data_IF_069051481008
#
_entry.id   IF_069051481008
#
_cell.length_a   1.000
_cell.length_b   1.000
_cell.length_c   1.000
_cell.angle_alpha   90.00
_cell.angle_beta   90.00
_cell.angle_gamma   90.00
#
_symmetry.space_group_name_H-M   'P 1'
#
loop_
_entity.id
_entity.type
_entity.pdbx_description
1 polymer ?
#
# COMPACT_ATOMS: atom_id res chain seq x y z
N UNK A 1 0.92 -18.79 8.39
CA UNK A 1 0.93 -17.43 9.38
C UNK A 1 0.40 -16.49 8.66
N UNK A 2 -0.70 -15.39 8.71
CA UNK A 2 -0.82 -14.68 7.96
C UNK A 2 0.13 -13.43 7.81
N UNK A 3 1.15 -13.26 6.72
CA UNK A 3 2.23 -12.36 6.36
C UNK A 3 2.32 -11.12 6.21
N UNK A 4 1.73 -10.34 7.32
CA UNK A 4 1.15 -8.70 6.90
C UNK A 4 1.84 -7.80 7.97
N UNK A 5 1.98 -6.84 7.24
CA UNK A 5 2.58 -5.79 7.96
C UNK A 5 2.70 -4.20 7.00
N UNK A 6 3.49 -3.14 7.47
CA UNK A 6 3.61 -1.96 6.36
C UNK A 6 4.49 -1.59 5.95
N UNK A 7 4.81 -0.49 5.45
CA UNK A 7 6.23 0.39 4.69
C UNK A 7 6.61 0.94 6.33
N UNK A 8 7.88 0.82 6.91
CA UNK A 8 8.48 1.57 7.67
C UNK A 8 9.71 2.13 7.51
N UNK A 9 10.12 2.91 8.14
CA UNK A 9 11.22 3.78 7.88
C UNK A 9 12.94 3.22 8.53
N UNK A 10 13.85 3.02 7.22
CA UNK A 10 14.83 2.63 7.34
C UNK A 10 15.58 3.28 7.60
N UNK A 11 15.61 4.71 8.26
CA UNK A 11 16.57 5.69 8.78
C UNK A 11 17.42 4.90 10.03
N UNK A 12 17.62 6.11 10.57
CA UNK A 12 18.54 6.05 11.74
C UNK A 12 19.67 4.68 12.17
N UNK A 13 18.54 3.91 12.85
CA UNK A 13 19.85 2.53 13.19
C UNK A 13 19.22 1.38 12.20
N UNK A 14 18.87 1.61 10.65
CA UNK A 14 18.60 0.89 9.76
C UNK A 14 17.44 -0.77 9.80
N UNK A 15 17.88 -1.48 9.66
CA UNK A 15 17.37 -3.20 10.17
C UNK A 15 16.79 -2.96 11.50
N UNK A 16 17.27 -2.45 12.12
CA UNK A 16 16.98 -2.92 13.71
C UNK A 16 15.75 -1.80 14.21
N UNK A 17 15.88 -0.38 13.50
CA UNK A 17 14.62 0.26 13.86
C UNK A 17 13.23 -0.03 13.28
N UNK A 18 14.19 -0.07 11.56
CA UNK A 18 12.85 -0.93 11.05
C UNK A 18 12.17 -1.95 11.43
N UNK A 19 12.91 -2.68 12.00
CA UNK A 19 11.87 -3.83 12.64
C UNK A 19 11.12 -3.63 14.55
N UNK A 20 11.73 -2.70 14.88
CA UNK A 20 11.18 -2.19 16.26
C UNK A 20 9.78 -1.37 15.68
N UNK A 21 9.94 -0.68 14.49
CA UNK A 21 8.85 0.09 14.51
C UNK A 21 8.11 -1.03 13.94
N UNK A 22 8.28 -2.00 12.69
CA UNK A 22 7.36 -3.16 12.23
C UNK A 22 6.25 -3.73 13.63
N UNK A 23 7.29 -3.93 14.80
CA UNK A 23 6.72 -5.09 15.61
C UNK A 23 5.95 -4.02 16.55
N UNK A 24 5.94 -2.65 17.08
CA UNK A 24 5.03 -1.54 17.40
C UNK A 24 3.35 -2.03 16.52
N UNK A 25 3.42 -2.36 15.70
CA UNK A 25 2.54 -1.98 14.59
C UNK A 25 1.41 -3.88 14.79
N UNK A 26 2.30 -4.39 15.38
CA UNK A 26 1.88 -5.93 15.17
C UNK A 26 2.10 -6.77 13.96
N UNK A 27 3.03 -5.89 13.30
CA UNK A 27 3.82 -6.92 11.88
C UNK A 27 4.20 -8.30 12.44
N UNK A 28 4.23 -9.17 10.81
CA UNK A 28 4.78 -10.48 10.77
C UNK A 28 5.69 -10.45 9.54
N UNK A 29 5.39 -9.65 8.71
CA UNK A 29 6.42 -8.84 7.82
C UNK A 29 6.67 -7.53 7.22
N UNK A 30 7.49 -6.74 6.66
CA UNK A 30 7.39 -5.29 6.65
C UNK A 30 8.34 -4.63 5.57
N UNK A 31 8.05 -3.83 4.87
CA UNK A 31 8.91 -3.24 3.48
C UNK A 31 9.44 -1.93 3.87
N UNK A 32 10.68 -1.49 2.90
CA UNK A 32 11.60 -0.45 3.66
C UNK A 32 11.91 0.15 2.15
N UNK A 33 12.54 1.19 1.87
CA UNK A 33 13.65 1.63 1.49
C UNK A 33 14.54 1.75 1.73
N UNK A 34 15.79 1.77 0.83
CA UNK A 34 17.23 0.96 1.68
C UNK A 34 17.64 2.54 1.41
N UNK A 35 16.81 4.13 1.49
CA UNK A 35 17.47 5.00 2.00
C UNK A 35 16.01 5.99 1.31
N UNK A 36 16.30 7.08 0.94
CA UNK A 36 15.30 8.39 0.76
C UNK A 36 14.72 8.18 -0.69
N UNK A 37 13.23 7.79 -1.21
CA UNK A 37 13.19 7.43 -2.23
C UNK A 37 13.22 8.36 -3.66
N UNK A 38 13.24 9.50 -3.32
CA UNK A 38 13.45 10.92 -4.08
C UNK A 38 14.77 11.45 -4.67
N UNK A 39 15.70 10.23 -4.14
CA UNK A 39 17.17 11.04 -4.50
C UNK A 39 17.64 9.12 -4.16
N UNK A 40 19.26 9.80 -5.00
CA UNK A 40 20.59 8.78 -4.70
C UNK A 40 21.18 7.98 -3.59
N UNK A 41 20.87 9.16 -2.92
CA UNK A 41 22.42 9.15 -1.70
C UNK A 41 22.05 8.55 -0.37
N UNK A 42 22.93 7.62 -0.19
CA UNK A 42 22.44 5.92 0.49
C UNK A 42 23.76 6.22 1.43
N UNK A 43 23.34 5.83 2.76
CA UNK A 43 23.96 5.38 4.08
C UNK A 43 24.81 4.52 3.62
N UNK A 44 26.59 3.74 4.31
CA UNK A 44 27.01 2.60 4.17
C UNK A 44 26.61 1.88 4.91
N UNK A 45 26.37 0.46 4.34
CA UNK A 45 25.39 -0.91 4.86
C UNK A 45 26.10 -0.85 6.47
N UNK A 46 27.08 -0.63 6.70
CA UNK A 46 27.85 -1.17 7.94
C UNK A 46 26.91 0.12 8.86
N UNK A 47 26.51 1.02 8.78
CA UNK A 47 25.83 1.70 9.81
C UNK A 47 24.60 1.24 9.83
N UNK A 48 23.80 0.15 8.84
CA UNK A 48 22.33 0.06 9.11
C UNK A 48 22.20 -1.26 10.13
N UNK A 49 23.18 -1.49 11.00
CA UNK A 49 22.34 -2.40 11.90
C UNK A 49 21.83 -3.56 11.53
N UNK A 50 22.69 -4.25 10.61
CA UNK A 50 22.19 -5.59 9.99
C UNK A 50 21.63 -6.74 10.50
N UNK A 51 23.06 -7.13 11.60
CA UNK A 51 22.94 -8.07 12.19
C UNK A 51 21.78 -8.30 13.54
N UNK A 52 22.18 -7.22 14.28
CA UNK A 52 21.11 -6.48 15.33
C UNK A 52 19.40 -6.48 14.91
N UNK A 53 19.28 -6.41 13.59
CA UNK A 53 18.23 -6.36 12.92
C UNK A 53 16.99 -7.71 12.68
N UNK A 54 18.21 -8.48 12.16
CA UNK A 54 17.87 -9.80 12.19
C UNK A 54 18.09 -10.52 13.17
N UNK A 55 18.38 -10.37 14.30
CA UNK A 55 18.46 -11.07 15.29
C UNK A 55 16.95 -10.35 16.02
N UNK A 56 16.46 -9.17 15.97
CA UNK A 56 15.36 -8.96 16.38
C UNK A 56 14.45 -9.50 15.50
N UNK A 57 14.24 -9.41 14.39
CA UNK A 57 13.34 -10.41 13.33
C UNK A 57 12.77 -11.71 13.58
N UNK A 58 14.20 -12.28 14.08
CA UNK A 58 13.57 -13.83 14.22
C UNK A 58 13.57 -13.62 16.09
N UNK A 59 13.57 -12.74 16.42
CA UNK A 59 13.05 -12.99 17.93
C UNK A 59 11.29 -12.48 17.97
N UNK A 60 11.06 -11.51 17.20
CA UNK A 60 9.76 -11.31 16.24
C UNK A 60 9.04 -12.16 15.75
N UNK A 61 9.66 -13.42 15.27
CA UNK A 61 8.74 -14.22 14.43
C UNK A 61 8.67 -13.57 12.68
N UNK A 62 9.47 -12.74 12.19
CA UNK A 62 9.47 -11.67 11.09
C UNK A 62 10.03 -12.72 10.34
N UNK A 63 8.99 -12.60 9.30
CA UNK A 63 9.75 -13.45 7.68
C UNK A 63 9.53 -12.84 6.34
N UNK A 64 10.07 -12.81 5.28
CA UNK A 64 9.74 -12.73 4.02
C UNK A 64 9.56 -10.92 4.03
N UNK A 65 10.69 -10.39 4.39
CA UNK A 65 10.53 -8.67 4.48
C UNK A 65 10.99 -8.05 3.20
N UNK A 66 10.23 -7.09 2.31
CA UNK A 66 10.38 -6.28 1.35
C UNK A 66 11.03 -5.59 1.18
N UNK A 67 12.13 -5.26 0.08
CA UNK A 67 12.55 -4.00 -0.55
C UNK A 67 11.86 -3.56 -1.54
N UNK A 68 11.67 -1.84 -1.09
CA UNK A 68 11.00 -0.96 -2.67
C UNK A 68 12.18 -0.20 -3.17
N UNK A 69 12.33 -0.22 -4.49
CA UNK A 69 13.09 0.57 -5.17
C UNK A 69 12.84 2.07 -5.13
N UNK A 70 13.77 2.72 -5.33
CA UNK A 70 13.46 4.43 -5.42
C UNK A 70 12.46 4.77 -6.58
N UNK A 71 11.13 5.41 -6.54
CA UNK A 71 10.37 5.68 -8.06
C UNK A 71 11.00 6.92 -8.66
N UNK A 72 12.09 7.14 -7.93
CA UNK A 72 13.03 8.07 -9.17
C UNK A 72 13.71 7.20 -10.19
N UNK A 73 13.62 5.86 -10.10
CA UNK A 73 14.30 4.79 -11.04
C UNK A 73 13.29 4.84 -12.37
N UNK A 74 13.33 5.12 -13.81
CA UNK A 74 12.25 4.99 -14.57
C UNK A 74 13.43 4.57 -15.84
N UNK A 75 13.26 3.21 -16.20
CA UNK A 75 13.34 2.08 -17.02
C UNK A 75 13.14 2.48 -17.98
N UNK A 76 11.63 3.06 -18.46
CA UNK A 76 11.19 3.35 -19.46
C UNK A 76 11.85 4.76 -20.34
N UNK A 77 12.58 5.35 -19.38
CA UNK A 77 12.72 7.05 -20.32
C UNK A 77 13.79 6.63 -21.47
N UNK A 78 13.12 7.17 -22.26
CA UNK A 78 13.76 7.78 -23.54
C UNK A 78 15.18 8.69 -23.57
N UNK A 79 15.46 9.07 -22.77
CA UNK A 79 16.27 9.92 -22.29
C UNK A 79 17.24 9.07 -21.74
N UNK A 80 18.47 9.04 -22.61
CA UNK A 80 19.78 7.98 -22.43
C UNK A 80 20.14 8.08 -20.98
N UNK A 81 21.23 8.96 -20.32
CA UNK A 81 21.22 9.34 -19.52
C UNK A 81 20.39 9.10 -17.67
N UNK A 82 18.98 9.20 -18.48
CA UNK A 82 18.12 8.97 -16.92
C UNK A 82 17.66 7.39 -16.96
N UNK A 83 18.08 6.79 -18.01
CA UNK A 83 17.93 5.19 -18.23
C UNK A 83 19.21 4.60 -17.70
N UNK A 84 20.48 5.26 -18.12
CA UNK A 84 21.41 4.88 -17.05
C UNK A 84 21.67 5.00 -15.85
N UNK A 85 21.64 6.09 -15.28
CA UNK A 85 21.07 6.15 -13.97
C UNK A 85 20.09 5.18 -13.28
N UNK A 86 18.82 4.83 -13.92
CA UNK A 86 17.76 3.80 -13.60
C UNK A 86 18.21 2.80 -13.28
N UNK A 87 19.44 2.01 -14.52
CA UNK A 87 19.91 0.94 -14.19
C UNK A 87 20.96 0.81 -13.45
N UNK A 88 22.32 1.75 -13.24
CA UNK A 88 23.18 1.89 -12.57
C UNK A 88 22.78 1.68 -10.83
N UNK A 89 21.61 2.52 -11.00
CA UNK A 89 20.78 3.16 -9.77
C UNK A 89 20.36 1.63 -8.77
N UNK A 90 19.25 0.78 -10.05
CA UNK A 90 18.44 -0.27 -9.71
C UNK A 90 19.75 -1.40 -9.10
N UNK A 91 20.71 -1.16 -9.73
CA UNK A 91 21.93 -2.57 -9.43
C UNK A 91 22.52 -2.42 -8.22
N UNK A 92 22.58 -0.95 -7.88
CA UNK A 92 23.31 -0.99 -6.61
C UNK A 92 22.31 -1.43 -5.32
N UNK A 93 20.86 -0.79 -5.56
CA UNK A 93 19.66 -1.18 -4.88
C UNK A 93 19.65 -2.64 -4.68
N UNK A 94 19.73 -3.62 -5.91
CA UNK A 94 20.07 -5.04 -5.39
C UNK A 94 20.92 -5.60 -4.63
N UNK A 95 22.08 -4.97 -4.97
CA UNK A 95 23.09 -5.23 -3.88
C UNK A 95 22.77 -5.03 -2.30
N UNK A 96 21.65 -3.84 -2.20
CA UNK A 96 21.90 -3.47 -1.06
C UNK A 96 21.14 -4.65 -0.45
N UNK A 97 19.59 -4.93 -1.15
CA UNK A 97 18.43 -5.45 -0.67
C UNK A 97 19.13 -7.20 -0.79
N UNK A 98 20.19 -7.88 -1.22
CA UNK A 98 20.81 -9.00 -1.07
C UNK A 98 21.82 -8.56 0.16
N UNK A 99 22.37 -7.72 0.63
CA UNK A 99 23.60 -7.51 1.96
C UNK A 99 22.31 -7.38 3.21
N UNK A 100 21.27 -7.03 2.74
CA UNK A 100 20.21 -7.19 3.90
C UNK A 100 19.52 -8.53 4.13
N UNK A 101 19.35 -9.25 3.07
CA UNK A 101 19.05 -10.62 3.04
C UNK A 101 17.68 -10.76 2.51
N UNK A 102 17.15 -9.99 1.70
CA UNK A 102 16.06 -9.91 1.24
C UNK A 102 16.12 -10.58 -0.24
N UNK A 103 14.31 -11.38 -0.18
CA UNK A 103 14.48 -11.77 -1.69
C UNK A 103 14.18 -11.01 -2.67
N UNK A 104 13.15 -10.18 -2.53
CA UNK A 104 12.11 -9.58 -3.17
C UNK A 104 12.30 -8.02 -3.71
N UNK A 105 12.88 -7.48 -3.82
CA UNK A 105 12.68 -5.88 -4.29
C UNK A 105 11.58 -5.29 -5.32
N UNK A 106 10.56 -4.91 -4.95
CA UNK A 106 9.63 -4.02 -5.67
C UNK A 106 10.14 -2.76 -6.79
N UNK A 107 9.58 -3.03 -7.68
CA UNK A 107 9.90 -1.75 -8.82
C UNK A 107 8.92 -1.29 -9.87
N UNK A 108 8.40 -0.11 -9.37
CA UNK A 108 7.32 0.58 -10.98
C UNK A 108 8.25 0.07 -12.14
N UNK A 109 7.53 -0.60 -13.05
CA UNK A 109 8.39 -0.75 -14.20
C UNK A 109 8.91 0.70 -15.09
N UNK A 110 7.94 1.84 -14.83
CA UNK A 110 8.71 2.84 -15.41
C UNK A 110 7.19 3.40 -16.39
N UNK A 111 7.90 4.62 -16.67
CA UNK A 111 6.96 5.82 -18.10
C UNK A 111 8.05 5.32 -18.87
N UNK A 112 6.94 5.75 -20.10
CA UNK A 112 7.40 5.95 -21.55
C UNK A 112 7.30 7.51 -21.89
N UNK A 113 7.11 8.11 -21.39
CA UNK A 113 7.61 9.61 -21.25
C UNK A 113 6.61 10.32 -22.36
N UNK A 114 7.37 10.19 -23.31
CA UNK A 114 7.19 11.16 -24.70
C UNK A 114 7.23 10.05 -26.20
N UNK A 115 7.33 8.89 -25.65
CA UNK A 115 7.33 8.16 -26.33
C UNK A 115 5.86 6.95 -26.60
N UNK A 116 5.70 5.72 -26.95
CA UNK A 116 4.83 5.13 -27.21
C UNK A 116 4.41 4.05 -26.14
N UNK A 117 3.73 3.17 -25.48
CA UNK A 117 3.88 1.94 -24.65
C UNK A 117 4.54 0.73 -25.76
N UNK A 118 4.90 0.50 -26.43
CA UNK A 118 5.68 -0.08 -26.97
C UNK A 118 7.17 -0.20 -26.92
N UNK A 119 7.14 1.21 -27.06
CA UNK A 119 8.53 1.56 -26.95
C UNK A 119 8.82 1.35 -25.64
N UNK A 120 8.30 1.69 -25.16
CA UNK A 120 8.30 1.70 -22.72
C UNK A 120 8.27 0.34 -22.54
N UNK A 121 7.70 -0.67 -23.04
CA UNK A 121 7.90 -2.00 -23.04
C UNK A 121 9.01 -2.91 -23.48
N UNK A 122 9.54 -2.36 -24.37
CA UNK A 122 10.90 -2.75 -25.27
C UNK A 122 12.21 -2.01 -24.32
N UNK A 123 12.16 -0.84 -23.85
CA UNK A 123 13.08 0.11 -22.89
C UNK A 123 13.64 -0.91 -21.75
N UNK A 124 12.02 -1.04 -21.17
CA UNK A 124 12.02 -1.59 -19.77
C UNK A 124 12.71 -2.86 -19.55
N UNK A 125 12.23 -3.79 -21.28
CA UNK A 125 12.91 -5.03 -20.92
C UNK A 125 14.61 -4.85 -21.14
N UNK A 126 14.81 -3.86 -22.09
CA UNK A 126 15.94 -3.94 -22.25
C UNK A 126 17.11 -3.34 -20.90
N UNK A 127 16.64 -2.56 -20.08
CA UNK A 127 17.32 -1.83 -18.94
C UNK A 127 17.34 -3.44 -17.89
N UNK A 128 15.80 -3.74 -17.72
CA UNK A 128 15.98 -4.78 -17.08
C UNK A 128 17.12 -6.21 -17.73
N UNK A 129 16.97 -6.52 -18.50
CA UNK A 129 18.25 -7.40 -19.13
C UNK A 129 20.01 -6.71 -18.41
N UNK A 130 19.92 -5.40 -18.71
CA UNK A 130 20.98 -4.72 -18.23
C UNK A 130 21.04 -5.28 -16.70
N UNK A 131 20.60 -4.40 -16.00
CA UNK A 131 20.59 -4.62 -14.78
C UNK A 131 21.07 -6.67 -14.38
N UNK A 132 20.13 -6.99 -14.50
CA UNK A 132 20.30 -9.00 -14.30
C UNK A 132 21.68 -9.12 -14.57
N UNK A 133 22.11 -8.54 -15.34
CA UNK A 133 23.64 -9.11 -15.89
C UNK A 133 24.31 -8.34 -15.48
N UNK A 134 24.13 -6.94 -14.45
CA UNK A 134 25.01 -6.33 -14.05
C UNK A 134 25.08 -7.28 -11.98
N UNK A 135 24.15 -7.96 -11.74
CA UNK A 135 24.40 -8.39 -10.44
C UNK A 135 24.39 -9.58 -10.43
N UNK A 136 24.55 -10.65 -11.24
CA UNK A 136 24.45 -11.80 -11.06
C UNK A 136 25.09 -12.49 -9.85
N UNK A 137 25.55 -11.35 -9.05
CA UNK A 137 26.00 -12.52 -7.90
C UNK A 137 25.53 -12.37 -6.51
N UNK A 138 24.20 -11.64 -7.10
CA UNK A 138 23.16 -11.63 -6.10
C UNK A 138 21.77 -12.82 -6.27
N UNK A 139 20.82 -13.37 -5.28
CA UNK A 139 19.98 -13.76 -5.70
C UNK A 139 18.67 -13.23 -5.66
N UNK A 140 18.59 -12.09 -5.29
CA UNK A 140 17.37 -11.12 -5.38
C UNK A 140 16.37 -10.93 -6.91
N UNK A 141 14.98 -11.32 -6.55
CA UNK A 141 14.12 -11.17 -7.66
C UNK A 141 13.48 -9.64 -7.57
N UNK A 142 13.40 -9.39 -8.98
CA UNK A 142 12.72 -7.64 -8.86
C UNK A 142 11.29 -8.25 -9.20
N UNK A 143 10.33 -7.64 -8.17
CA UNK A 143 8.57 -8.00 -8.35
C UNK A 143 8.48 -6.55 -8.75
N UNK A 144 8.18 -6.85 -10.42
CA UNK A 144 7.21 -5.75 -11.24
C UNK A 144 6.09 -5.14 -10.58
N UNK A 145 5.66 -4.16 -10.00
CA UNK A 145 4.78 -3.50 -9.39
C UNK A 145 3.65 -3.48 -10.41
N UNK A 146 2.26 -3.88 -10.40
CA UNK A 146 0.88 -3.29 -11.19
C UNK A 146 1.08 -2.03 -10.88
N UNK A 147 0.69 -0.94 -11.84
CA UNK A 147 0.23 0.05 -12.34
C UNK A 147 -0.96 0.58 -12.06
N UNK A 148 -1.81 2.04 -11.87
CA UNK A 148 -2.64 2.47 -12.03
C UNK A 148 -2.81 2.85 -13.56
N UNK A 149 -2.07 3.27 -14.17
CA UNK A 149 -1.90 3.81 -15.40
C UNK A 149 -2.36 5.30 -15.52
N UNK A 150 -1.09 5.57 -14.18
CA UNK A 150 -1.47 7.06 -14.60
C UNK A 150 -0.80 7.85 -15.35
N UNK A 151 -1.13 8.83 -16.12
CA UNK A 151 -0.06 9.36 -17.41
C UNK A 151 0.24 8.37 -18.79
N UNK A 152 2.03 8.10 -18.26
CA UNK A 152 2.70 7.43 -19.26
C UNK A 152 3.25 6.13 -18.18
N UNK A 153 2.69 5.62 -17.30
CA UNK A 153 3.15 4.67 -16.31
C UNK A 153 2.80 3.54 -17.16
N UNK A 154 4.02 2.80 -16.76
CA UNK A 154 3.81 0.75 -17.54
C UNK A 154 3.78 0.30 -16.81
N UNK A 155 2.82 -1.32 -17.02
CA UNK A 155 2.71 -1.99 -15.69
C UNK A 155 0.69 -2.03 -15.40
N UNK A 156 0.31 -1.37 -15.80
CA UNK A 156 -1.31 -0.68 -15.87
C UNK A 156 -1.84 -2.23 -16.20
N UNK A 157 -1.74 -2.63 -17.13
CA UNK A 157 -2.45 -4.15 -17.64
C UNK A 157 -1.65 -5.04 -17.26
N UNK A 158 -2.08 -6.60 -17.05
CA UNK A 158 -1.37 -7.50 -16.96
C UNK A 158 -0.91 -8.32 -18.16
N UNK A 159 -1.01 -7.73 -19.24
CA UNK A 159 -0.59 -8.00 -20.53
C UNK A 159 0.74 -7.26 -20.74
N UNK A 160 1.12 -5.52 -19.98
CA UNK A 160 1.84 -4.56 -20.58
C UNK A 160 3.04 -5.70 -19.33
N UNK A 161 2.74 -6.48 -18.28
CA UNK A 161 3.51 -6.89 -17.23
C UNK A 161 4.04 -8.42 -18.43
N UNK A 162 3.50 -8.79 -18.59
CA UNK A 162 3.64 -10.11 -18.60
C UNK A 162 4.59 -9.71 -20.42
N UNK A 163 4.57 -9.09 -21.23
CA UNK A 163 4.74 -8.26 -22.19
C UNK A 163 6.37 -8.43 -21.96
N UNK A 164 6.77 -7.34 -20.64
CA UNK A 164 8.26 -6.78 -19.87
C UNK A 164 8.45 -7.96 -19.97
N UNK A 165 8.14 -8.92 -18.98
CA UNK A 165 8.54 -10.09 -18.53
C UNK A 165 8.91 -10.91 -19.82
N UNK A 166 8.41 -11.24 -20.91
CA UNK A 166 8.65 -12.15 -22.01
C UNK A 166 9.68 -11.57 -23.02
N UNK A 167 10.21 -10.12 -22.38
CA UNK A 167 11.05 -9.90 -23.32
C UNK A 167 12.37 -9.99 -22.12
N UNK A 168 12.63 -10.24 -21.08
CA UNK A 168 14.56 -10.38 -20.48
C UNK A 168 14.65 -11.83 -20.64
N UNK A 169 15.79 -11.75 -20.78
CA UNK A 169 16.50 -12.98 -20.78
C UNK A 169 16.69 -14.03 -19.51
N UNK A 170 16.79 -13.17 -18.62
CA UNK A 170 16.88 -13.47 -17.38
C UNK A 170 15.39 -14.14 -16.55
N UNK A 171 14.48 -13.48 -17.06
CA UNK A 171 12.77 -13.69 -16.38
C UNK A 171 12.23 -14.35 -15.49
N UNK A 172 13.17 -15.18 -14.88
CA UNK A 172 13.12 -16.80 -13.76
C UNK A 172 13.33 -15.57 -12.74
N UNK A 173 14.16 -14.94 -12.29
CA UNK A 173 14.06 -13.46 -11.37
C UNK A 173 13.11 -12.37 -11.33
N UNK A 174 11.93 -12.18 -12.65
CA UNK A 174 11.08 -11.62 -12.90
C UNK A 174 9.97 -12.17 -11.77
N UNK A 175 9.26 -11.34 -10.83
CA UNK A 175 8.25 -11.46 -10.20
C UNK A 175 7.15 -10.53 -9.92
N UNK A 176 6.02 -10.67 -9.59
CA UNK A 176 5.52 -9.08 -9.54
C UNK A 176 4.59 -9.15 -8.23
N UNK A 177 4.71 -7.32 -8.04
CA UNK A 177 4.02 -7.14 -6.81
C UNK A 177 2.45 -7.02 -7.32
N UNK A 178 1.89 -7.05 -6.60
CA UNK A 178 0.21 -7.00 -6.85
C UNK A 178 -0.33 -6.20 -6.04
N UNK A 179 -0.43 -4.94 -6.56
CA UNK A 179 -1.58 -3.42 -5.47
C UNK A 179 -2.63 -3.36 -5.92
N UNK A 180 -3.27 -3.77 -4.62
CA UNK A 180 -4.90 -3.59 -4.71
C UNK A 180 -5.76 -1.88 -5.36
N UNK A 181 -4.96 -1.20 -5.03
CA UNK A 181 -5.65 0.12 -5.36
C UNK A 181 -5.17 0.39 -6.90
N UNK A 182 -3.85 -0.03 -6.99
CA UNK A 182 -3.35 0.07 -8.80
C UNK A 182 -4.17 -0.68 -9.45
N UNK A 183 -4.41 -1.74 -9.25
CA UNK A 183 -5.51 -3.15 -10.12
C UNK A 183 -6.88 -2.22 -10.38
N UNK A 184 -7.42 -2.13 -8.99
CA UNK A 184 -8.51 -1.33 -8.99
C UNK A 184 -8.95 0.22 -10.10
N UNK A 185 -7.63 0.93 -9.58
CA UNK A 185 -7.55 2.11 -10.36
C UNK A 185 -6.87 2.01 -12.13
N UNK A 186 -6.57 0.92 -12.56
CA UNK A 186 -7.04 0.44 -13.95
C UNK A 186 -7.50 0.10 -14.18
N UNK A 187 -8.47 -0.69 -13.66
CA UNK A 187 -9.89 -0.91 -14.42
C UNK A 187 -10.10 -2.53 -14.09
N UNK A 188 -9.99 -3.20 -12.94
CA UNK A 188 -10.05 -4.52 -12.37
C UNK A 188 -10.46 -4.41 -11.42
N UNK A 189 -12.10 -4.76 -11.19
CA UNK A 189 -12.96 -4.81 -10.34
C UNK A 189 -13.10 -5.61 -9.43
N UNK A 190 -11.95 -5.54 -8.78
CA UNK A 190 -11.66 -6.66 -7.56
C UNK A 190 -12.57 -6.52 -6.18
N UNK A 191 -13.97 -5.62 -6.57
CA UNK A 191 -14.60 -5.83 -5.52
C UNK A 191 -15.82 -6.63 -5.85
N UNK A 192 -16.37 -6.43 -7.05
CA UNK A 192 -17.49 -7.60 -7.47
C UNK A 192 -16.75 -9.40 -7.92
N UNK A 193 -15.33 -8.63 -8.51
CA UNK A 193 -15.55 -10.07 -9.30
C UNK A 193 -14.02 -10.48 -8.61
N UNK A 194 -13.27 -10.20 -7.68
CA UNK A 194 -12.19 -10.97 -7.18
C UNK A 194 -11.38 -12.20 -8.04
N UNK A 195 -12.30 -13.26 -7.84
CA UNK A 195 -11.92 -14.12 -8.72
C UNK A 195 -11.92 -14.40 -10.10
N UNK A 196 -12.41 -13.59 -10.64
CA UNK A 196 -12.03 -13.41 -11.77
C UNK A 196 -11.26 -12.49 -12.58
N UNK A 197 -10.63 -11.63 -11.43
CA UNK A 197 -9.48 -10.94 -11.95
C UNK A 197 -7.95 -11.82 -11.31
N UNK A 198 -8.08 -12.53 -10.99
CA UNK A 198 -7.21 -13.51 -10.10
C UNK A 198 -7.03 -14.46 -11.14
N UNK A 199 -7.77 -14.81 -11.67
CA UNK A 199 -7.96 -16.08 -12.99
C UNK A 199 -7.88 -15.29 -14.03
N UNK A 200 -7.70 -14.23 -14.68
CA UNK A 200 -7.54 -13.45 -15.42
C UNK A 200 -6.01 -13.29 -15.33
N UNK A 201 -5.29 -13.02 -14.25
CA UNK A 201 -3.95 -12.90 -13.78
C UNK A 201 -3.35 -13.84 -13.98
N UNK A 202 -3.73 -15.17 -13.78
CA UNK A 202 -3.35 -16.31 -13.92
C UNK A 202 -3.06 -17.11 -15.26
N UNK A 203 -4.07 -16.55 -16.18
CA UNK A 203 -3.50 -17.08 -17.51
C UNK A 203 -2.65 -16.06 -18.04
N UNK A 204 -2.32 -14.76 -17.66
CA UNK A 204 -1.44 -13.76 -18.40
C UNK A 204 -0.59 -14.12 -17.95
N UNK A 205 -0.26 -13.89 -17.11
CA UNK A 205 1.23 -13.61 -16.18
C UNK A 205 1.46 -15.00 -15.04
N UNK A 206 0.65 -15.70 -14.66
CA UNK A 206 0.58 -16.53 -13.61
C UNK A 206 0.76 -16.34 -12.36
N UNK A 207 -0.40 -16.76 -11.45
CA UNK A 207 -0.60 -16.65 -9.82
C UNK A 207 0.80 -16.81 -9.04
N UNK A 208 1.66 -17.94 -9.62
CA UNK A 208 3.05 -18.20 -8.79
C UNK A 208 4.36 -16.98 -8.98
N UNK A 209 3.88 -16.21 -9.83
CA UNK A 209 4.78 -14.98 -10.42
C UNK A 209 4.65 -13.64 -9.31
N UNK A 210 3.31 -13.66 -8.26
CA UNK A 210 3.31 -12.77 -7.58
C UNK A 210 4.22 -13.27 -6.19
N UNK A 211 5.31 -12.22 -5.83
CA UNK A 211 5.81 -13.02 -4.96
C UNK A 211 5.35 -11.37 -3.64
N UNK A 212 4.71 -10.58 -3.72
CA UNK A 212 4.30 -9.51 -3.10
C UNK A 212 2.97 -9.16 -3.41
N UNK A 213 2.29 -8.36 -2.07
CA UNK A 213 0.87 -7.71 -2.34
C UNK A 213 0.81 -6.63 -1.52
N UNK A 214 0.81 -5.57 -2.28
CA UNK A 214 0.40 -4.10 -1.43
C UNK A 214 -1.20 -4.01 -1.62
N UNK A 215 -1.39 -3.73 0.00
CA UNK A 215 -3.25 -3.49 0.04
C UNK A 215 -3.29 -2.30 0.83
N UNK A 216 -3.97 -1.97 -0.65
CA UNK A 216 -4.47 -0.30 0.00
C UNK A 216 -5.59 -0.45 -0.76
N UNK A 217 -6.65 0.82 -0.04
CA UNK A 217 -8.04 0.95 -0.52
C UNK A 217 -8.01 2.12 -1.56
N UNK A 218 -8.66 2.32 -2.60
CA UNK A 218 -8.69 4.09 -3.09
C UNK A 218 -9.41 4.97 -2.78
N UNK A 219 -9.04 6.15 -3.24
CA UNK A 219 -9.95 7.42 -3.10
C UNK A 219 -10.60 7.64 -4.57
N UNK A 220 -10.42 6.41 -5.06
CA UNK A 220 -10.93 6.51 -6.27
C UNK A 220 -12.06 5.45 -6.75
N UNK A 221 -12.97 5.66 -7.85
CA UNK A 221 -13.71 4.65 -8.26
C UNK A 221 -12.85 3.99 -9.47
N UNK A 222 -13.25 2.51 -9.23
CA UNK A 222 -12.55 1.51 -10.18
C UNK A 222 -12.26 2.25 -11.77
N UNK A 223 -11.34 2.13 -12.46
CA UNK A 223 -10.70 3.03 -13.62
C UNK A 223 -10.26 4.15 -14.14
N UNK A 224 -10.36 4.70 -12.50
CA UNK A 224 -9.75 6.00 -12.49
C UNK A 224 -8.48 6.71 -12.84
N UNK A 225 -7.28 5.63 -13.05
CA UNK A 225 -6.58 5.81 -13.40
C UNK A 225 -5.88 7.21 -12.44
N UNK A 226 -5.54 7.07 -10.54
CA UNK A 226 -5.12 7.73 -10.46
C UNK A 226 -4.20 7.86 -9.07
N UNK A 227 -3.89 6.54 -8.89
CA UNK A 227 -2.85 6.04 -7.68
C UNK A 227 -3.24 7.41 -6.56
N UNK A 228 -4.15 6.80 -5.49
CA UNK A 228 -4.48 7.06 -4.09
C UNK A 228 -4.85 6.62 -3.42
N UNK A 229 -3.94 6.28 -2.55
CA UNK A 229 -3.98 5.33 -1.29
C UNK A 229 -4.69 6.52 -0.48
N UNK A 230 -6.23 5.26 0.32
CA UNK A 230 -6.45 5.84 1.33
C UNK A 230 -6.82 4.63 2.11
N UNK A 231 -6.58 5.09 4.30
CA UNK A 231 -7.12 3.96 5.18
C UNK A 231 -8.33 3.05 4.84
N UNK A 232 -7.79 1.59 5.16
CA UNK A 232 -8.86 0.36 4.78
C UNK A 232 -10.04 0.67 5.47
N UNK A 233 -10.86 0.49 4.10
CA UNK A 233 -12.62 0.81 4.52
C UNK A 233 -12.97 2.15 4.32
N UNK A 234 -11.95 3.10 3.80
CA UNK A 234 -12.13 4.45 3.50
C UNK A 234 -12.81 4.64 2.51
N UNK A 235 -12.18 3.43 1.29
CA UNK A 235 -12.22 4.09 -0.26
C UNK A 235 -13.20 3.19 -1.19
N UNK A 236 -13.06 3.41 -2.00
CA UNK A 236 -13.44 2.73 -2.93
C UNK A 236 -13.34 1.15 -2.79
N UNK A 237 -12.37 0.68 -2.94
CA UNK A 237 -12.41 -1.06 -2.55
C UNK A 237 -12.80 -1.64 -1.18
N UNK A 238 -12.81 -1.22 -0.30
CA UNK A 238 -13.92 -1.11 1.12
C UNK A 238 -12.81 -2.53 2.02
N UNK A 239 -13.03 -2.32 3.28
CA UNK A 239 -12.65 -3.57 3.91
C UNK A 239 -12.63 -4.91 3.76
N UNK A 240 -14.40 -5.17 3.11
CA UNK A 240 -14.52 -6.25 2.86
C UNK A 240 -14.03 -6.98 1.69
N UNK A 241 -13.44 -6.28 0.85
CA UNK A 241 -12.77 -6.43 -0.36
C UNK A 241 -11.01 -6.90 0.34
N UNK A 242 -10.75 -5.95 1.00
CA UNK A 242 -9.07 -5.93 1.40
C UNK A 242 -9.15 -7.40 2.02
N UNK A 243 -9.89 -7.44 3.11
CA UNK A 243 -10.06 -8.58 3.37
C UNK A 243 -10.12 -10.08 2.61
N UNK A 244 -10.90 -10.33 1.67
CA UNK A 244 -10.80 -10.97 1.02
C UNK A 244 -9.62 -11.43 0.79
N UNK A 245 -8.63 -9.92 -0.06
CA UNK A 245 -7.81 -10.44 -0.58
C UNK A 245 -6.67 -10.61 -0.14
N UNK A 246 -6.48 -10.52 1.46
CA UNK A 246 -5.62 -10.77 2.36
C UNK A 246 -5.77 -12.56 2.78
N UNK A 247 -6.96 -12.66 2.77
CA UNK A 247 -7.34 -14.37 2.55
C UNK A 247 -7.81 -15.15 1.89
N UNK A 248 -7.54 -14.51 0.58
CA UNK A 248 -7.39 -15.32 -0.74
C UNK A 248 -6.63 -16.30 -1.00
N UNK A 249 -7.04 -17.96 -1.00
CA UNK A 249 -6.42 -18.55 -0.93
C UNK A 249 -5.26 -19.01 -2.00
N UNK A 250 -5.75 -18.34 -3.14
CA UNK A 250 -4.12 -18.24 -4.33
C UNK A 250 -3.40 -17.07 -3.80
N UNK A 251 -3.65 -16.70 -2.94
CA UNK A 251 -2.43 -15.50 -2.33
C UNK A 251 -1.49 -15.60 -1.22
N UNK A 252 -1.84 -16.77 -0.64
CA UNK A 252 -1.66 -17.08 0.62
C UNK A 252 -0.15 -17.80 0.95
N UNK A 253 1.01 -16.93 1.98
CA UNK A 253 1.99 -17.34 2.10
C UNK A 253 3.11 -15.96 1.52
N UNK A 254 2.37 -15.01 0.61
CA UNK A 254 2.47 -13.93 0.27
C UNK A 254 3.24 -13.02 1.69
N UNK A 255 3.89 -12.15 1.63
CA UNK A 255 3.85 -10.85 2.07
C UNK A 255 2.63 -9.72 1.93
N UNK A 256 1.94 -9.61 2.97
CA UNK A 256 0.81 -8.35 2.54
C UNK A 256 1.35 -7.11 3.15
N UNK A 257 1.11 -5.78 2.40
CA UNK A 257 2.52 -4.87 2.88
C UNK A 257 1.31 -3.42 2.71
N UNK A 258 1.23 -2.41 3.61
CA UNK A 258 0.13 -1.67 3.79
C UNK A 258 1.51 -0.68 3.74
N UNK A 259 0.83 0.53 2.52
CA UNK A 259 0.95 1.84 2.49
C UNK A 259 -0.08 2.62 2.39
N UNK A 260 -0.84 2.75 3.54
CA UNK A 260 -2.15 3.83 3.46
C UNK A 260 -1.25 4.99 4.13
N UNK A 261 -1.91 6.27 3.69
CA UNK A 261 -1.49 7.01 4.30
C UNK A 261 -1.86 7.33 5.88
N UNK A 262 -0.26 7.96 6.22
CA UNK A 262 -0.57 8.52 7.55
C UNK A 262 -1.57 9.53 7.45
N UNK A 263 -2.08 9.61 9.28
CA UNK A 263 -3.33 11.05 9.53
C UNK A 263 -2.84 11.61 10.51
N UNK A 264 -3.03 13.02 10.09
CA UNK A 264 -3.06 14.05 11.04
C UNK A 264 -2.45 15.36 10.37
N UNK A 265 -3.15 16.60 11.46
CA UNK A 265 -2.97 17.61 10.12
C UNK A 265 -1.78 18.29 10.07
N UNK A 266 -0.70 17.68 11.11
CA UNK A 266 1.02 18.55 11.00
C UNK A 266 1.62 17.51 10.85
N UNK A 267 2.71 17.49 10.44
CA UNK A 267 3.63 16.48 10.15
C UNK A 267 4.31 15.74 11.91
N UNK A 268 3.89 16.62 12.97
CA UNK A 268 4.61 16.19 14.20
C UNK A 268 3.61 15.43 14.62
N UNK A 269 1.67 15.58 14.35
CA UNK A 269 0.86 14.89 14.79
C UNK A 269 0.35 13.45 13.96
N UNK A 270 1.06 13.71 12.93
CA UNK A 270 0.72 12.65 12.00
C UNK A 270 0.90 11.08 12.53
N UNK A 271 0.23 10.08 12.62
CA UNK A 271 0.07 8.71 13.11
C UNK A 271 -0.15 8.02 11.92
N UNK A 272 0.59 6.77 11.82
CA UNK A 272 0.12 5.43 11.18
C UNK A 272 -1.52 4.52 11.40
N UNK A 273 -2.08 4.32 10.71
CA UNK A 273 -3.32 3.11 10.66
C UNK A 273 -2.58 1.96 11.26
N UNK A 274 -1.70 1.60 10.77
CA UNK A 274 -1.43 0.03 10.70
C UNK A 274 -1.40 -0.61 11.23
N UNK A 275 -1.28 -0.42 12.47
CA UNK A 275 -1.42 -1.31 13.65
C UNK A 275 -3.21 -1.28 14.19
N UNK A 276 -3.91 -0.60 13.60
CA UNK A 276 -5.63 -1.07 14.12
C UNK A 276 -5.51 -1.80 12.38
N UNK A 277 -5.20 -1.19 11.06
CA UNK A 277 -5.73 -2.04 10.11
C UNK A 277 -4.63 -3.51 9.98
N UNK A 278 -3.88 -4.05 10.52
CA UNK A 278 -2.94 -5.14 10.47
C UNK A 278 -3.98 -5.61 11.82
N UNK A 279 -4.62 -5.50 12.77
CA UNK A 279 -5.24 -6.07 13.72
C UNK A 279 -6.88 -6.36 12.99
N UNK A 280 -7.44 -5.47 12.02
CA UNK A 280 -8.89 -5.97 11.47
C UNK A 280 -8.44 -6.91 10.69
N UNK A 281 -7.56 -6.35 9.96
CA UNK A 281 -6.72 -7.93 8.68
C UNK A 281 -6.84 -8.99 9.29
N UNK A 282 -5.70 -9.19 10.16
CA UNK A 282 -5.20 -10.69 10.98
C UNK A 282 -6.86 -11.42 11.58
N UNK A 283 -7.76 -10.64 11.93
CA UNK A 283 -8.82 -10.93 12.96
C UNK A 283 -8.69 -11.18 14.11
N UNK A 284 -7.74 -10.03 14.79
CA UNK A 284 -7.15 -10.62 16.39
C UNK A 284 -7.17 -9.08 17.07
N UNK A 285 -7.91 -8.05 16.86
CA UNK A 285 -8.50 -7.23 17.39
C UNK A 285 -8.89 -7.51 18.51
N UNK A 286 -9.27 -8.43 19.01
CA UNK A 286 -9.75 -8.87 20.70
C UNK A 286 -8.84 -8.68 20.74
N UNK A 287 -7.62 -10.14 20.72
CA UNK A 287 -6.04 -10.18 21.38
C UNK A 287 -5.12 -8.77 21.58
N UNK A 288 -5.29 -7.35 20.41
CA UNK A 288 -4.50 -6.53 20.46
C UNK A 288 -4.67 -5.30 21.60
N UNK A 289 -6.88 -5.21 21.37
CA UNK A 289 -6.97 -3.88 21.76
C UNK A 289 -7.99 -4.50 22.93
N UNK A 290 -8.50 -5.54 23.13
CA UNK A 290 -9.35 -6.65 24.19
C UNK A 290 -10.85 -6.80 23.44
N UNK A 291 -11.77 -7.28 24.63
CA UNK A 291 -12.88 -7.65 24.26
C UNK A 291 -13.89 -6.10 23.43
N UNK A 292 -13.59 -5.81 24.35
CA UNK A 292 -14.40 -3.91 24.14
C UNK A 292 -14.49 -3.12 22.85
N UNK A 293 -13.31 -3.15 22.20
CA UNK A 293 -12.63 -2.70 20.83
C UNK A 293 -13.43 -3.30 20.02
N UNK A 294 -13.34 -5.10 19.95
CA UNK A 294 -14.40 -5.68 18.92
C UNK A 294 -15.46 -5.62 19.32
N UNK A 295 -16.32 -5.31 20.44
CA UNK A 295 -17.21 -5.06 20.22
C UNK A 295 -17.87 -3.93 20.07
N UNK A 296 -17.00 -2.89 19.85
CA UNK A 296 -17.43 -1.36 19.33
C UNK A 296 -17.58 -1.45 17.70
N UNK A 297 -16.57 -2.54 16.86
CA UNK A 297 -16.48 -2.48 15.65
C UNK A 297 -17.70 -3.38 15.18
N UNK A 298 -17.90 -4.43 15.73
CA UNK A 298 -19.33 -5.25 15.65
C UNK A 298 -20.82 -4.54 15.69
N UNK A 299 -20.89 -3.65 16.79
CA UNK A 299 -21.41 -2.13 17.09
C UNK A 299 -21.83 -1.84 15.52
N UNK A 300 -21.00 -0.81 15.61
CA UNK A 300 -21.02 -0.05 13.91
C UNK A 300 -21.31 -0.83 12.92
N UNK A 301 -20.52 -1.88 12.87
CA UNK A 301 -21.07 -2.69 11.11
C UNK A 301 -22.40 -2.78 11.67
N UNK A 302 -23.33 -3.09 13.09
CA UNK A 302 -24.13 -3.97 12.66
C UNK A 302 -25.26 -1.89 12.54
N UNK A 303 -25.08 -1.39 12.88
CA UNK A 303 -25.18 0.15 13.06
C UNK A 303 -25.49 0.46 11.49
N UNK A 304 -24.81 0.53 10.85
CA UNK A 304 -24.59 0.60 9.46
C UNK A 304 -25.73 -0.09 8.55
N UNK A 305 -24.99 -1.35 9.16
CA UNK A 305 -26.21 -2.63 8.14
C UNK A 305 -28.16 -2.76 8.56
N UNK A 306 -28.22 -1.83 9.92
CA UNK A 306 -29.75 -1.62 10.21
C UNK A 306 -30.04 -0.43 9.41
N UNK A 307 -29.37 0.72 9.83
CA UNK A 307 -29.90 1.61 8.92
C UNK A 307 -30.24 1.64 7.07
N UNK A 308 -29.76 0.49 6.56
CA UNK A 308 -29.62 1.02 5.11
C UNK A 308 -28.44 1.61 4.66
N UNK A 309 -27.82 2.62 5.33
CA UNK A 309 -27.27 3.34 5.12
C UNK A 309 -25.90 2.79 4.08
N UNK A 310 -26.09 3.26 2.90
CA UNK A 310 -25.07 3.04 2.28
C UNK A 310 -23.37 3.67 2.43
N UNK A 311 -23.24 3.09 3.70
CA UNK A 311 -21.64 3.57 4.30
C UNK A 311 -20.67 4.51 3.41
N UNK A 312 -20.74 4.18 2.21
CA UNK A 312 -20.17 4.66 0.75
C UNK A 312 -21.37 6.24 1.17
N UNK A 313 -22.60 6.15 0.53
CA UNK A 313 -22.41 7.82 0.19
C UNK A 313 -22.85 8.23 1.84
N UNK A 314 -22.75 7.76 3.34
CA UNK A 314 -22.92 8.63 3.98
C UNK A 314 -21.87 9.33 4.11
N UNK A 315 -20.53 8.56 3.76
CA UNK A 315 -19.49 9.09 4.34
C UNK A 315 -19.07 10.00 2.68
N UNK A 316 -19.43 10.35 1.37
CA UNK A 316 -19.40 11.01 0.66
C UNK A 316 -20.25 12.35 0.93
N UNK A 317 -21.59 12.38 1.72
CA UNK A 317 -22.32 13.40 1.92
C UNK A 317 -21.97 14.14 2.94
N UNK A 318 -21.19 13.48 3.98
CA UNK A 318 -20.38 13.93 5.05
C UNK A 318 -19.38 14.34 4.87
N UNK A 319 -18.58 14.06 3.74
CA UNK A 319 -17.70 14.75 3.00
C UNK A 319 -17.97 16.28 2.24
N UNK A 320 -18.74 16.08 1.73
CA UNK A 320 -19.57 17.33 0.59
C UNK A 320 -19.84 18.24 1.61
N UNK A 321 -20.55 18.18 2.89
CA UNK A 321 -20.69 18.79 4.23
C UNK A 321 -19.72 19.56 4.58
N UNK A 322 -18.50 18.90 4.90
CA UNK A 322 -17.25 19.54 5.51
C UNK A 322 -16.86 20.32 4.53
N UNK A 323 -16.32 20.07 3.27
CA UNK A 323 -15.76 20.68 2.24
C UNK A 323 -16.42 22.31 2.24
N UNK A 324 -17.78 21.63 2.10
CA UNK A 324 -18.80 23.27 1.69
C UNK A 324 -18.74 24.59 3.16
N UNK A 325 -18.55 23.54 4.28
CA UNK A 325 -18.16 24.30 5.75
C UNK A 325 -16.78 24.78 6.10
N UNK A 326 -16.03 24.06 5.67
CA UNK A 326 -14.59 24.29 5.29
C UNK A 326 -14.29 25.69 4.67
N UNK A 327 -14.87 25.54 3.16
CA UNK A 327 -14.75 26.74 2.24
C UNK A 327 -15.81 28.19 2.12
N UNK A 328 -16.69 27.72 3.11
CA UNK A 328 -17.23 29.05 3.90
C UNK A 328 -16.71 29.62 4.93
N UNK A 329 -15.99 29.34 5.95
CA UNK A 329 -15.33 29.53 7.06
C UNK A 329 -13.58 29.88 6.63
N UNK A 330 -13.55 29.61 5.22
CA UNK A 330 -11.75 29.73 4.54
C UNK A 330 -10.69 28.99 5.60
N UNK A 331 -10.81 27.90 5.73
CA UNK A 331 -10.31 27.08 6.68
C UNK A 331 -9.27 26.26 5.43
N UNK A 332 -8.53 25.77 6.17
CA UNK A 332 -7.47 24.82 5.18
C UNK A 332 -7.94 23.89 4.62
N UNK A 333 -8.33 24.06 3.89
CA UNK A 333 -8.53 22.88 2.74
C UNK A 333 -8.35 21.24 2.48
N UNK A 334 -7.58 20.65 4.05
CA UNK A 334 -7.35 19.73 4.40
C UNK A 334 -8.36 19.41 5.57
N UNK A 335 -8.74 20.37 6.66
CA UNK A 335 -9.57 20.42 7.58
C UNK A 335 -10.35 19.25 7.69
N UNK A 336 -11.54 19.26 5.98
CA UNK A 336 -12.50 18.34 5.94
C UNK A 336 -12.05 17.03 6.30
N UNK A 337 -10.67 16.64 5.63
CA UNK A 337 -10.13 15.16 5.18
C UNK A 337 -10.09 14.61 7.04
N UNK A 338 -9.19 15.39 7.66
CA UNK A 338 -8.95 15.42 8.83
C UNK A 338 -10.28 15.34 10.20
N UNK A 339 -11.01 15.65 9.67
CA UNK A 339 -12.63 15.82 10.36
C UNK A 339 -13.19 14.35 10.54
N UNK A 340 -13.03 14.18 8.90
CA UNK A 340 -13.86 13.41 8.68
C UNK A 340 -13.06 12.00 9.05
N UNK A 341 -12.33 11.85 8.78
CA UNK A 341 -11.35 10.92 9.73
C UNK A 341 -11.56 10.73 10.99
N UNK A 342 -10.92 12.21 11.81
CA UNK A 342 -11.14 11.98 13.13
C UNK A 342 -12.61 11.48 13.63
N UNK A 343 -13.41 11.32 13.31
CA UNK A 343 -14.96 11.59 13.23
C UNK A 343 -14.85 9.31 12.99
N UNK A 344 -14.51 9.16 11.60
CA UNK A 344 -14.82 7.33 11.55
C UNK A 344 -13.63 7.14 12.34
N UNK A 345 -12.82 7.43 13.16
CA UNK A 345 -11.64 6.90 14.07
C UNK A 345 -12.12 7.10 15.49
N UNK A 346 -12.64 8.11 15.72
CA UNK A 346 -13.49 8.25 17.34
C UNK A 346 -14.62 6.95 17.00
N UNK A 347 -15.42 7.04 16.14
CA UNK A 347 -16.38 6.20 15.77
C UNK A 347 -16.04 4.87 15.81
N UNK A 348 -14.83 4.43 15.48
CA UNK A 348 -14.18 3.08 15.43
C UNK A 348 -13.32 2.60 16.95
N UNK A 349 -13.47 3.76 17.89
CA UNK A 349 -11.98 3.57 19.23
C UNK A 349 -13.23 3.68 20.37
N UNK A 350 -13.84 3.80 21.11
CA UNK A 350 -15.22 4.41 21.56
C UNK A 350 -16.13 2.93 22.33
N UNK A 351 -15.93 3.18 23.52
CA UNK A 351 -16.58 1.87 23.94
C UNK A 351 -18.31 1.59 24.09
N UNK A 352 -19.01 2.77 24.22
CA UNK A 352 -19.98 2.45 24.55
C UNK A 352 -20.73 3.36 22.86
N UNK A 353 -20.88 2.18 22.16
CA UNK A 353 -21.35 2.74 20.77
C UNK A 353 -22.84 2.00 21.20
N UNK A 354 -23.73 2.56 21.50
CA UNK A 354 -25.16 2.49 21.38
C UNK A 354 -25.45 3.43 20.52
N UNK A 355 -26.75 2.55 19.73
CA UNK A 355 -27.35 3.64 18.42
C UNK A 355 -27.17 4.95 18.73
N UNK A 356 -27.77 5.25 20.13
CA UNK A 356 -28.26 6.55 20.85
C UNK A 356 -26.61 7.38 21.42
N UNK A 357 -26.00 7.02 21.70
CA UNK A 357 -24.42 7.56 21.99
C UNK A 357 -23.74 7.78 20.34
N UNK A 358 -23.98 6.90 19.28
CA UNK A 358 -23.34 7.13 18.00
C UNK A 358 -24.08 8.13 17.34
N UNK A 359 -25.37 8.70 17.81
CA UNK A 359 -26.12 9.79 16.64
C UNK A 359 -26.11 11.04 17.81
N UNK A 360 -25.50 10.90 19.56
CA UNK A 360 -24.95 12.39 20.20
C UNK A 360 -23.92 12.30 19.48
N UNK A 361 -22.74 11.74 19.65
CA UNK A 361 -21.38 12.01 19.42
C UNK A 361 -21.37 12.28 18.09
N UNK A 362 -22.12 12.20 16.70
CA UNK A 362 -22.50 12.84 15.94
C UNK A 362 -23.22 14.11 15.48
N UNK A 363 -24.02 14.33 16.40
CA UNK A 363 -24.95 15.43 16.87
C UNK A 363 -24.25 16.33 17.59
N UNK A 364 -23.40 15.84 18.30
CA UNK A 364 -22.43 16.65 18.99
C UNK A 364 -21.09 17.44 18.38
N UNK A 365 -20.41 16.14 17.98
CA UNK A 365 -19.72 16.71 16.61
C UNK A 365 -19.95 17.85 15.59
N UNK A 366 -21.29 17.30 15.24
CA UNK A 366 -21.69 18.65 13.85
C UNK A 366 -21.96 20.27 14.55
N UNK A 367 -23.05 19.80 15.60
CA UNK A 367 -22.63 21.11 16.11
C UNK A 367 -21.72 21.71 16.69
N UNK A 368 -20.64 21.29 17.41
CA UNK A 368 -19.42 22.03 17.22
C UNK A 368 -18.67 22.22 16.15
N UNK A 369 -19.17 21.82 14.86
CA UNK A 369 -18.85 22.26 13.69
C UNK A 369 -19.93 23.38 12.86
N UNK A 370 -20.61 23.63 13.59
CA UNK A 370 -21.70 24.87 13.26
C UNK A 370 -22.15 24.68 12.14
N UNK A 371 -22.46 23.02 12.08
CA UNK A 371 -23.32 22.63 10.66
C UNK A 371 -24.59 22.04 11.04
N UNK A 372 -25.66 22.42 9.90
CA UNK A 372 -27.23 22.06 10.30
C UNK A 372 -27.24 20.45 10.24
N UNK A 373 -27.62 19.89 11.73
CA UNK A 373 -28.29 18.66 11.81
C UNK A 373 -29.51 18.59 10.77
N UNK A 374 -29.58 17.64 10.06
CA UNK A 374 -30.67 17.27 9.82
C UNK A 374 -30.66 15.65 10.03
N UNK A 375 -31.76 15.66 11.07
CA UNK A 375 -31.59 14.10 11.29
C UNK A 375 -32.82 13.76 10.09
#
# INVERSE_FOLDING_TARGET
>A
MLKIGSHVSFSDKGLLSATKEASSYGSSSFMIYTGAPQNTRRKPMESMYLEEGKQLMAEKGMEDIVVHAPYIINLGSYKENTHELAVSFLQEEIRRTHAIGVKNIVLHPGAFTDKDAEYGIGRIADGLNEVLNGVKETDVNIALETMAGKGTEMGRSFEEIASIIDKVEHNERLTVCMDTCHIHDAGYDIVNDLDGVLEQFDRIVGLNRIAVVHINDSKNPVGAHKDRHTPIGSGWIGYQTIHNVVHHEALQGRPFILETPWIGKEAKTQRPMYEVEIALLRGNVKERFGDEFLGQVEQLHSFFKKQDVDVRKFVLDTWALLKNDAKARKADPREPLERLYDMITEAALFPDLSEEHINQRLIAWFAGSHLPVTV
#
